data_IF_563223847454
#
_entry.id   IF_563223847454
#
_cell.length_a   1.000
_cell.length_b   1.000
_cell.length_c   1.000
_cell.angle_alpha   90.00
_cell.angle_beta   90.00
_cell.angle_gamma   90.00
#
_symmetry.space_group_name_H-M   'P 1'
#
loop_
_entity.id
_entity.type
_entity.pdbx_description
1 polymer ?
#
# COMPACT_ATOMS: atom_id res chain seq x y z
N UNK A 1 18.35 55.09 -1.11
CA UNK A 1 17.97 53.43 -2.42
C UNK A 1 18.63 52.45 -1.96
N UNK A 2 17.22 51.41 -1.18
CA UNK A 2 16.95 50.12 -0.51
C UNK A 2 15.58 49.97 -0.24
N UNK A 3 14.66 50.73 -0.77
CA UNK A 3 12.96 49.58 -0.52
C UNK A 3 12.68 49.31 -2.27
N UNK A 4 13.15 50.17 -3.54
CA UNK A 4 12.97 49.61 -4.46
C UNK A 4 13.88 48.59 -4.82
N UNK A 5 14.92 47.75 -4.09
CA UNK A 5 15.68 46.62 -4.42
C UNK A 5 14.95 45.16 -3.87
N UNK A 6 14.38 45.55 -2.57
CA UNK A 6 13.32 44.86 -2.10
C UNK A 6 12.05 44.33 -2.54
N UNK A 7 11.32 44.91 -3.07
CA UNK A 7 10.12 45.11 -3.97
C UNK A 7 10.21 44.32 -5.77
N UNK A 8 11.58 44.81 -6.01
CA UNK A 8 11.95 44.00 -7.31
C UNK A 8 12.60 42.99 -7.09
N UNK A 9 13.16 42.50 -5.58
CA UNK A 9 13.48 40.86 -5.00
C UNK A 9 12.16 39.78 -5.23
N UNK A 10 11.19 40.40 -4.39
CA UNK A 10 9.88 40.26 -3.98
C UNK A 10 8.91 39.43 -5.29
N UNK A 11 8.93 40.93 -6.45
CA UNK A 11 8.34 40.47 -7.81
C UNK A 11 9.16 39.31 -8.31
N UNK A 12 10.53 39.12 -8.69
CA UNK A 12 11.53 38.61 -9.24
C UNK A 12 11.01 36.42 -8.63
N UNK A 13 10.92 36.84 -7.34
CA UNK A 13 11.01 35.42 -6.90
C UNK A 13 9.49 35.28 -6.69
N UNK A 14 8.37 35.73 -6.54
CA UNK A 14 7.29 35.20 -7.59
C UNK A 14 7.17 35.22 -8.65
N UNK A 15 7.28 35.90 -9.81
CA UNK A 15 7.45 35.31 -10.88
C UNK A 15 8.54 33.96 -11.38
N UNK A 16 9.91 33.50 -10.46
CA UNK A 16 10.52 32.26 -10.72
C UNK A 16 9.79 31.38 -10.23
N UNK A 17 8.90 31.86 -9.18
CA UNK A 17 7.50 30.61 -8.49
C UNK A 17 6.82 29.96 -8.97
N UNK A 18 6.36 31.53 -9.84
CA UNK A 18 5.24 31.18 -11.00
C UNK A 18 5.82 30.02 -11.87
N UNK A 19 6.66 30.40 -12.58
CA UNK A 19 7.39 29.52 -13.69
C UNK A 19 7.52 28.28 -13.15
N UNK A 20 7.68 28.40 -11.89
CA UNK A 20 8.06 26.62 -11.31
C UNK A 20 6.99 25.54 -11.38
N UNK A 21 5.81 26.11 -10.85
CA UNK A 21 4.54 25.63 -10.48
C UNK A 21 4.10 25.42 -11.94
N UNK A 22 4.30 26.29 -13.24
CA UNK A 22 3.76 25.55 -14.50
C UNK A 22 4.64 24.57 -14.84
N UNK A 23 6.16 24.78 -14.84
CA UNK A 23 7.19 23.50 -14.98
C UNK A 23 7.12 22.42 -14.81
N UNK A 24 6.88 22.53 -13.46
CA UNK A 24 6.07 21.13 -12.79
C UNK A 24 4.94 20.25 -13.55
N UNK A 25 4.11 21.13 -13.88
CA UNK A 25 2.89 20.49 -14.36
C UNK A 25 3.32 20.40 -15.80
N UNK A 26 3.88 21.33 -16.31
CA UNK A 26 4.75 20.11 -18.15
C UNK A 26 5.59 19.58 -17.76
N UNK A 27 6.22 18.85 -16.85
CA UNK A 27 7.04 18.37 -16.71
C UNK A 27 6.60 17.09 -16.32
N UNK A 28 5.15 16.76 -16.60
CA UNK A 28 4.63 15.13 -16.05
C UNK A 28 5.14 14.53 -17.14
N UNK A 29 6.17 13.13 -16.46
CA UNK A 29 6.47 12.45 -17.57
C UNK A 29 5.63 11.86 -17.79
N UNK A 30 5.18 11.85 -19.46
CA UNK A 30 4.28 11.22 -20.43
C UNK A 30 5.03 9.89 -21.05
N UNK A 31 5.87 8.82 -20.10
CA UNK A 31 6.76 7.81 -20.55
C UNK A 31 6.47 6.43 -19.64
N UNK A 32 5.34 6.38 -19.40
CA UNK A 32 5.39 5.07 -19.36
C UNK A 32 4.44 4.29 -20.16
N UNK A 33 4.63 4.75 -21.40
CA UNK A 33 4.12 3.68 -22.81
C UNK A 33 5.28 3.52 -23.21
N UNK A 34 5.73 1.95 -23.18
CA UNK A 34 6.93 1.04 -23.26
C UNK A 34 8.07 1.05 -22.36
N UNK A 35 7.58 0.09 -21.26
CA UNK A 35 8.72 -1.20 -21.13
C UNK A 35 8.41 -2.13 -21.54
N UNK A 36 9.23 -2.90 -22.53
CA UNK A 36 9.12 -4.04 -23.59
C UNK A 36 8.39 -5.56 -22.56
N UNK A 37 7.51 -6.08 -23.05
CA UNK A 37 6.59 -6.80 -22.82
C UNK A 37 7.62 -8.57 -23.04
N UNK A 38 8.82 -8.36 -23.20
CA UNK A 38 9.73 -9.72 -23.18
C UNK A 38 10.32 -9.64 -22.03
N UNK A 39 10.92 -9.28 -20.87
CA UNK A 39 11.37 -9.49 -20.21
C UNK A 39 10.51 -9.83 -18.51
N UNK A 40 9.20 -10.36 -18.63
CA UNK A 40 8.01 -10.71 -17.44
C UNK A 40 7.66 -12.07 -17.70
N UNK A 41 7.98 -12.64 -18.95
CA UNK A 41 6.79 -13.86 -19.68
C UNK A 41 7.70 -15.10 -18.95
N UNK A 42 9.35 -14.89 -18.06
CA UNK A 42 9.58 -16.38 -18.50
C UNK A 42 9.49 -16.88 -16.85
N UNK A 43 8.80 -15.63 -15.86
CA UNK A 43 8.96 -15.95 -14.44
C UNK A 43 7.41 -16.67 -14.17
N UNK A 44 6.30 -16.75 -14.77
CA UNK A 44 5.03 -17.01 -14.39
C UNK A 44 4.59 -18.72 -14.46
N UNK A 45 5.57 -18.91 -15.31
CA UNK A 45 5.17 -20.35 -16.06
C UNK A 45 5.24 -21.63 -15.30
N UNK A 46 5.88 -21.78 -13.19
CA UNK A 46 5.82 -22.61 -13.00
C UNK A 46 4.88 -23.37 -11.58
N UNK A 47 4.01 -21.99 -11.07
CA UNK A 47 3.84 -22.44 -9.58
C UNK A 47 2.06 -22.59 -9.28
N UNK A 48 1.74 -22.38 -10.47
CA UNK A 48 0.01 -22.39 -10.06
C UNK A 48 -0.79 -23.21 -11.47
N UNK A 49 -0.48 -24.57 -11.83
CA UNK A 49 -0.81 -26.18 -12.23
C UNK A 49 -2.33 -26.06 -11.72
N UNK A 50 -3.42 -25.52 -11.27
CA UNK A 50 -4.28 -26.02 -10.72
C UNK A 50 -5.77 -25.63 -11.88
N UNK A 51 -5.80 -26.56 -12.56
CA UNK A 51 -6.74 -26.83 -13.35
C UNK A 51 -8.04 -27.06 -13.30
N UNK A 52 -8.81 -26.30 -12.66
CA UNK A 52 -10.12 -26.56 -13.18
C UNK A 52 -11.04 -25.10 -13.72
N UNK A 53 -11.20 -25.48 -15.36
CA UNK A 53 -11.80 -24.86 -15.97
C UNK A 53 -13.71 -24.24 -15.33
N UNK A 54 -14.18 -22.77 -15.22
CA UNK A 54 -15.14 -22.40 -15.38
C UNK A 54 -14.96 -20.55 -15.54
N UNK A 55 -14.97 -20.20 -16.42
CA UNK A 55 -14.71 -18.37 -16.03
C UNK A 55 -13.56 -18.26 -15.85
N UNK A 56 -12.18 -18.45 -16.16
CA UNK A 56 -11.25 -17.81 -16.23
C UNK A 56 -11.05 -16.23 -15.34
N UNK A 57 -11.36 -16.78 -14.06
CA UNK A 57 -10.86 -15.21 -13.54
C UNK A 57 -9.29 -15.12 -13.10
N UNK A 58 -8.97 -14.29 -13.22
CA UNK A 58 -7.99 -13.42 -13.86
C UNK A 58 -7.71 -12.27 -13.16
N UNK A 59 -6.67 -12.19 -11.93
CA UNK A 59 -6.32 -10.75 -11.84
C UNK A 59 -5.92 -9.56 -12.32
N UNK A 60 -6.34 -8.62 -12.50
CA UNK A 60 -5.83 -7.65 -13.41
C UNK A 60 -4.53 -7.13 -12.77
N UNK A 61 -3.55 -7.17 -13.29
CA UNK A 61 -1.79 -7.16 -13.32
C UNK A 61 -1.42 -5.68 -13.50
N UNK A 62 -2.00 -5.15 -14.15
CA UNK A 62 -1.67 -3.87 -14.21
C UNK A 62 -2.17 -2.96 -13.13
N UNK A 63 -3.98 -3.04 -12.34
CA UNK A 63 -3.99 -2.63 -11.41
C UNK A 63 -3.56 -3.04 -10.19
N UNK A 64 -2.79 -4.44 -9.58
CA UNK A 64 -2.40 -4.80 -8.76
C UNK A 64 -0.92 -4.14 -8.56
N UNK A 65 -0.39 -3.97 -10.17
CA UNK A 65 1.16 -3.30 -9.77
C UNK A 65 0.94 -1.68 -9.72
N UNK A 66 -0.26 -1.03 -9.49
CA UNK A 66 -0.64 -0.07 -9.53
C UNK A 66 -0.51 0.37 -7.49
N UNK A 67 -1.57 -0.41 -7.65
CA UNK A 67 -1.97 -0.78 -5.59
C UNK A 67 -0.23 -0.96 -4.73
N UNK A 68 0.35 -1.97 -5.93
CA UNK A 68 1.29 -2.21 -4.76
C UNK A 68 2.50 -0.49 -5.03
N UNK A 69 2.19 0.22 -6.07
CA UNK A 69 3.04 1.58 -6.31
C UNK A 69 2.75 2.43 -5.11
N UNK A 70 1.59 2.13 -5.02
CA UNK A 70 0.50 3.29 -3.87
C UNK A 70 0.78 2.88 -2.68
N UNK A 71 1.13 1.63 -2.78
CA UNK A 71 1.32 0.89 -1.05
C UNK A 71 2.76 1.33 -1.03
N UNK A 72 3.24 1.14 -1.54
CA UNK A 72 5.40 1.45 -1.26
C UNK A 72 5.64 2.92 -0.96
N UNK A 73 3.96 3.56 -1.49
CA UNK A 73 4.29 5.14 -1.42
C UNK A 73 3.29 5.39 0.61
N UNK A 74 3.21 4.41 1.15
CA UNK A 74 2.20 4.62 2.15
C UNK A 74 0.49 5.40 1.41
N UNK A 75 0.15 5.28 0.64
CA UNK A 75 -1.05 5.46 -0.11
C UNK A 75 -2.09 4.79 0.27
N UNK A 76 -2.30 4.49 1.37
CA UNK A 76 -3.32 2.77 1.74
C UNK A 76 -4.68 3.26 1.22
N UNK A 77 -5.44 4.13 0.91
CA UNK A 77 -6.52 4.20 0.73
C UNK A 77 -6.18 4.09 -0.99
N UNK A 78 -5.53 4.82 -1.62
CA UNK A 78 -5.75 4.42 -3.32
C UNK A 78 -5.09 3.01 -3.24
N UNK A 79 -4.11 2.70 -2.23
CA UNK A 79 -3.43 1.06 -3.25
C UNK A 79 -4.88 -0.17 -2.81
N UNK A 80 -6.22 0.30 -1.65
CA UNK A 80 -6.65 -0.71 -1.75
C UNK A 80 -7.72 -0.36 -2.67
N UNK A 81 -8.17 0.71 -3.34
CA UNK A 81 -8.81 1.13 -4.12
C UNK A 81 -8.36 0.39 -5.57
N UNK A 82 -6.84 0.40 -5.96
CA UNK A 82 -6.38 -0.57 -6.69
C UNK A 82 -6.26 -1.67 -6.84
N UNK A 83 -6.23 -2.49 -5.44
CA UNK A 83 -6.28 -3.82 -5.59
C UNK A 83 -7.84 -4.37 -5.21
N UNK A 84 -8.86 -3.45 -4.93
CA UNK A 84 -10.22 -4.19 -4.71
C UNK A 84 -11.01 -4.02 -6.57
N UNK A 85 -10.17 -3.03 -7.24
CA UNK A 85 -10.23 -2.83 -9.04
C UNK A 85 -9.40 -4.30 -9.55
N UNK A 86 -8.51 -4.75 -9.10
CA UNK A 86 -7.62 -5.84 -9.36
C UNK A 86 -8.17 -6.77 -9.47
N UNK A 87 -9.24 -7.52 -7.83
CA UNK A 87 -9.58 -8.84 -7.38
C UNK A 87 -10.81 -8.46 -6.85
N UNK A 88 -12.25 -7.84 -8.15
CA UNK A 88 -13.23 -7.54 -7.57
C UNK A 88 -14.23 -8.75 -7.11
N UNK A 89 -13.61 -10.26 -7.70
CA UNK A 89 -14.59 -11.34 -7.06
C UNK A 89 -13.50 -11.57 -5.54
N UNK A 90 -12.63 -10.84 -5.22
CA UNK A 90 -11.81 -11.13 -3.87
C UNK A 90 -11.40 -12.89 -3.68
N UNK A 91 -11.09 -13.28 -4.72
CA UNK A 91 -10.57 -14.92 -5.05
C UNK A 91 -8.84 -15.11 -4.89
N UNK A 92 -8.10 -14.07 -5.06
CA UNK A 92 -6.73 -14.27 -4.97
C UNK A 92 -5.86 -13.73 -3.30
N UNK A 93 -5.62 -14.77 -3.17
CA UNK A 93 -5.03 -14.64 -1.54
C UNK A 93 -3.67 -13.53 -1.61
N UNK A 94 -3.30 -13.54 -2.70
CA UNK A 94 -1.94 -12.18 -2.57
C UNK A 94 -2.56 -10.85 -2.55
N UNK A 95 -3.71 -10.68 -3.62
CA UNK A 95 -4.61 -9.58 -3.47
C UNK A 95 -5.09 -8.72 -2.10
N UNK A 96 -5.53 -10.25 -1.78
CA UNK A 96 -6.48 -9.87 -0.50
C UNK A 96 -5.64 -9.76 1.06
N UNK A 97 -4.68 -10.53 1.00
CA UNK A 97 -3.18 -10.11 1.54
C UNK A 97 -2.67 -8.43 1.60
N UNK A 98 -2.34 -8.27 0.43
CA UNK A 98 -2.20 -6.56 0.57
C UNK A 98 -3.18 -5.62 0.80
N UNK A 99 -4.34 -5.84 0.73
CA UNK A 99 -5.58 -5.38 1.29
C UNK A 99 -5.35 -5.18 3.00
N UNK A 100 -5.63 -6.16 3.12
CA UNK A 100 -5.70 -6.73 4.67
C UNK A 100 -4.20 -5.70 5.29
N UNK A 101 -3.11 -5.83 4.88
CA UNK A 101 -1.78 -5.24 5.17
C UNK A 101 -1.89 -4.00 5.60
N UNK A 102 -3.20 -3.14 4.11
CA UNK A 102 -2.83 -1.58 3.93
C UNK A 102 -3.78 -1.55 5.38
N UNK A 103 -4.88 -2.10 5.86
CA UNK A 103 -4.93 -1.90 6.77
C UNK A 103 -4.54 -1.90 8.12
N UNK A 104 -3.59 -2.31 8.68
CA UNK A 104 -2.62 -2.57 9.25
C UNK A 104 -1.85 -1.40 9.62
N UNK A 105 -1.08 -0.93 8.09
CA UNK A 105 -0.46 0.07 7.97
C UNK A 105 -0.99 1.66 8.39
N UNK A 106 -2.03 1.45 7.60
CA UNK A 106 -2.54 2.99 7.93
C UNK A 106 -3.37 2.71 9.40
N UNK A 107 -3.84 1.85 10.10
CA UNK A 107 -4.41 2.14 11.07
C UNK A 107 -3.35 2.19 12.47
N UNK A 108 -2.12 1.62 11.85
CA UNK A 108 -1.08 1.65 12.71
C UNK A 108 -0.10 2.79 13.32
N UNK A 109 -0.77 3.64 14.34
CA UNK A 109 -0.37 4.55 15.02
C UNK A 109 1.44 4.36 15.73
N UNK A 110 1.64 5.91 16.16
CA UNK A 110 3.19 5.65 17.13
C UNK A 110 2.72 6.00 18.63
N UNK A 111 1.50 6.05 19.00
CA UNK A 111 1.01 5.98 20.17
C UNK A 111 0.01 5.31 20.38
N UNK A 112 -1.26 5.23 19.59
CA UNK A 112 -2.66 4.34 19.79
C UNK A 112 -3.16 3.80 18.03
N UNK A 113 -3.26 2.88 18.34
CA UNK A 113 -3.95 2.22 16.87
C UNK A 113 -5.14 2.62 16.62
N UNK A 114 -5.61 3.02 15.24
CA UNK A 114 -7.34 2.90 15.10
C UNK A 114 -8.09 1.86 14.90
N UNK A 115 -8.81 1.61 15.64
CA UNK A 115 -9.75 0.58 16.72
C UNK A 115 -10.70 0.02 15.10
N UNK A 116 -10.88 1.32 14.27
CA UNK A 116 -11.78 0.78 13.25
C UNK A 116 -10.91 0.17 11.91
N UNK A 117 -10.09 0.58 11.69
CA UNK A 117 -9.32 0.20 10.81
C UNK A 117 -8.91 -1.42 11.22
N UNK A 118 -8.04 -1.56 12.27
CA UNK A 118 -7.61 -2.83 13.03
C UNK A 118 -8.96 -3.73 12.73
N UNK A 119 -10.05 -3.48 13.43
CA UNK A 119 -11.26 -4.45 13.43
C UNK A 119 -11.48 -4.53 11.86
N UNK A 120 -11.80 -3.67 10.68
CA UNK A 120 -11.97 -3.64 9.20
C UNK A 120 -10.60 -4.76 9.14
N UNK A 121 -9.46 -5.00 9.00
CA UNK A 121 -7.75 -5.77 8.53
C UNK A 121 -8.68 -6.86 9.29
N UNK A 122 -9.02 -6.81 10.73
CA UNK A 122 -9.36 -8.64 11.07
C UNK A 122 -10.14 -9.20 10.14
N UNK A 123 -11.63 -8.46 10.14
CA UNK A 123 -12.49 -9.02 8.95
C UNK A 123 -11.88 -9.52 7.35
N UNK A 124 -10.51 -8.31 6.80
CA UNK A 124 -10.13 -8.94 5.66
C UNK A 124 -9.10 -9.98 5.86
N UNK A 125 -8.43 -9.82 7.06
CA UNK A 125 -7.49 -11.18 7.42
C UNK A 125 -8.09 -12.76 7.44
N UNK A 126 -9.77 -12.82 7.85
CA UNK A 126 -9.78 -14.03 7.98
C UNK A 126 -10.42 -14.47 6.60
N UNK A 127 -10.84 -13.50 5.78
CA UNK A 127 -10.74 -14.08 4.37
C UNK A 127 -10.06 -14.44 3.75
N UNK A 128 -8.39 -13.51 3.88
CA UNK A 128 -7.06 -14.64 3.45
C UNK A 128 -7.54 -15.31 3.61
N UNK A 129 -7.36 -16.05 4.77
CA UNK A 129 -7.01 -17.35 5.46
C UNK A 129 -7.53 -18.33 5.19
N UNK A 130 -9.07 -17.78 4.86
CA UNK A 130 -10.00 -18.87 3.95
C UNK A 130 -9.87 -19.62 2.40
N UNK A 131 -9.11 -18.08 1.97
CA UNK A 131 -8.70 -18.49 0.70
C UNK A 131 -7.80 -19.20 0.40
N UNK A 132 -6.87 -19.01 1.32
CA UNK A 132 -5.14 -19.75 1.46
C UNK A 132 -4.69 -19.58 3.16
N UNK A 133 -4.66 -20.11 3.84
CA UNK A 133 -4.09 -20.46 5.20
C UNK A 133 -2.98 -20.44 4.87
N UNK A 134 -2.33 -21.12 4.23
CA UNK A 134 -0.71 -21.44 3.99
C UNK A 134 -0.57 -20.31 3.24
N UNK A 135 -0.50 -18.88 2.66
CA UNK A 135 -0.27 -18.05 2.43
C UNK A 135 0.89 -17.28 2.81
N UNK A 136 2.15 -17.36 1.73
CA UNK A 136 3.20 -16.52 2.46
C UNK A 136 3.60 -15.54 1.37
N UNK A 137 3.80 -14.27 1.65
CA UNK A 137 4.12 -13.07 0.88
C UNK A 137 5.79 -13.41 0.43
N UNK A 138 5.84 -13.17 -0.58
CA UNK A 138 7.18 -13.37 -0.78
C UNK A 138 7.99 -11.62 -0.80
N UNK A 139 7.17 -11.12 -0.94
CA UNK A 139 8.14 -9.55 -0.59
C UNK A 139 9.11 -9.03 0.76
N UNK A 140 10.47 -9.33 0.70
CA UNK A 140 11.07 -8.90 0.78
C UNK A 140 11.37 -7.69 2.18
N UNK A 141 10.34 -6.77 1.90
CA UNK A 141 10.01 -5.37 2.54
C UNK A 141 9.22 -5.36 3.51
N UNK A 142 8.33 -6.58 3.53
CA UNK A 142 7.15 -6.69 4.63
C UNK A 142 7.54 -7.76 5.51
N UNK A 143 7.90 -6.92 7.06
CA UNK A 143 8.13 -7.79 8.31
C UNK A 143 7.08 -8.64 8.26
N UNK A 144 6.04 -8.81 8.10
CA UNK A 144 4.91 -10.04 8.61
C UNK A 144 4.44 -10.71 7.41
N UNK A 145 4.77 -12.25 6.93
CA UNK A 145 5.03 -12.39 5.48
C UNK A 145 3.63 -13.55 5.62
N UNK A 146 2.90 -13.87 6.67
CA UNK A 146 1.65 -14.59 6.70
C UNK A 146 0.41 -14.05 6.92
N UNK A 147 -0.77 -14.25 6.77
CA UNK A 147 -2.58 -13.88 7.52
C UNK A 147 -2.35 -14.12 8.77
N UNK A 148 -1.68 -15.40 9.67
CA UNK A 148 -1.70 -16.12 10.90
C UNK A 148 -0.60 -14.52 11.32
N UNK A 149 0.05 -14.12 11.25
CA UNK A 149 1.14 -13.23 11.68
C UNK A 149 0.77 -11.53 11.68
N UNK A 150 0.26 -11.44 10.41
CA UNK A 150 -0.86 -10.66 10.67
C UNK A 150 -2.28 -10.20 11.62
N UNK A 151 -3.01 -10.94 11.63
CA UNK A 151 -4.09 -11.63 12.94
C UNK A 151 -3.68 -11.30 13.58
N UNK A 152 -2.50 -12.14 14.63
CA UNK A 152 -1.90 -11.47 15.86
C UNK A 152 -1.84 -10.57 15.74
N UNK A 153 -1.60 -9.50 15.18
CA UNK A 153 -0.89 -8.07 15.52
C UNK A 153 -1.82 -7.22 15.57
N UNK A 154 -3.18 -7.80 14.42
CA UNK A 154 -4.35 -6.74 14.76
C UNK A 154 -5.17 -7.23 16.40
N UNK A 155 -5.29 -8.39 16.53
CA UNK A 155 -5.85 -8.84 17.85
C UNK A 155 -4.70 -8.12 19.05
N UNK A 156 -3.99 -8.23 18.97
CA UNK A 156 -2.70 -7.50 20.01
C UNK A 156 -2.64 -5.77 19.94
N UNK A 157 -2.96 -5.49 18.58
CA UNK A 157 -3.49 -3.96 18.66
C UNK A 157 -4.61 -3.74 18.99
N UNK A 158 -5.24 -4.20 18.90
CA UNK A 158 -6.74 -3.60 19.49
C UNK A 158 -7.00 -4.21 21.34
N UNK A 159 -6.13 -5.02 21.74
CA UNK A 159 -5.87 -5.26 23.13
C UNK A 159 -5.24 -4.04 23.87
N UNK A 160 -6.44 -3.07 24.68
CA UNK A 160 -5.50 -2.02 25.31
C UNK A 160 -4.65 -2.99 26.77
N UNK A 161 -3.72 -3.20 26.50
CA UNK A 161 -3.19 -3.57 27.78
C UNK A 161 -2.40 -2.47 28.54
N UNK A 162 -2.11 -2.76 29.84
CA UNK A 162 -1.45 -1.83 31.00
C UNK A 162 -0.17 -1.56 31.13
N UNK A 163 0.38 -2.25 29.99
CA UNK A 163 1.51 -2.14 29.32
C UNK A 163 1.15 -0.92 28.05
N UNK A 164 0.56 -0.20 27.46
CA UNK A 164 0.29 0.64 26.55
C UNK A 164 0.83 2.23 27.46
N UNK A 165 0.30 2.09 28.51
CA UNK A 165 0.35 3.75 29.19
C UNK A 165 2.08 3.13 30.33
N UNK A 166 2.52 2.41 29.76
CA UNK A 166 4.18 2.25 30.11
C UNK A 166 5.14 3.36 29.68
N UNK A 167 5.55 4.58 30.24
CA UNK A 167 6.16 5.59 29.28
C UNK A 167 7.84 5.47 29.05
N UNK A 168 8.12 4.33 29.17
CA UNK A 168 9.31 3.14 28.30
C UNK A 168 8.74 2.76 27.62
N UNK A 169 7.64 2.02 27.43
CA UNK A 169 7.30 1.50 26.21
C UNK A 169 6.78 1.95 24.46
N UNK A 170 6.57 3.27 24.87
CA UNK A 170 5.60 4.15 23.56
C UNK A 170 5.84 3.95 22.26
N UNK A 171 7.07 3.83 21.99
CA UNK A 171 7.69 3.60 20.83
C UNK A 171 7.57 2.35 20.15
N UNK A 172 6.26 2.06 20.05
CA UNK A 172 6.38 0.64 19.41
C UNK A 172 6.41 1.06 18.23
N UNK A 173 7.32 0.10 17.51
CA UNK A 173 8.17 -0.52 15.78
C UNK A 173 7.19 -0.81 15.40
N UNK A 174 6.72 -0.25 14.22
CA UNK A 174 6.14 -0.85 13.16
C UNK A 174 6.16 -2.16 12.35
N UNK A 175 6.04 -3.52 12.49
CA UNK A 175 6.34 -4.61 11.78
C UNK A 175 6.22 -4.51 10.18
#
# INVERSE_FOLDING_TARGET
>A
MKEKHIQLLGIILAGIYAVFIIWIYLVEPKSLTEVPTKAQTTIENVTTKAQVITNTYEVDQEKFNAGLAAFKKDNFIAARDYFQRADPERRDAKTQFYITYSFYRQGFGKVYNDNELFKKGLEEVDKVIALDKNFKSDDENLRMKTPVELKNEFEEGLNITADDFNPFKVLRERK
#
